data_IF_115764290702
#
_entry.id   IF_115764290702
#
_cell.length_a   1.000
_cell.length_b   1.000
_cell.length_c   1.000
_cell.angle_alpha   90.00
_cell.angle_beta   90.00
_cell.angle_gamma   90.00
#
_symmetry.space_group_name_H-M   'P 1'
#
loop_
_entity.id
_entity.type
_entity.pdbx_description
1 polymer ?
#
# COMPACT_ATOMS: atom_id res chain seq x y z
N UNK A 1 11.97 -0.83 5.64
CA UNK A 1 10.96 -1.76 5.56
C UNK A 1 9.72 -0.63 5.48
N UNK A 2 9.58 0.09 4.12
CA UNK A 2 7.96 1.21 3.99
C UNK A 2 7.30 0.13 3.87
N UNK A 3 6.71 -0.13 5.12
CA UNK A 3 5.30 -0.67 5.66
C UNK A 3 4.36 0.56 5.70
N UNK A 4 3.93 0.90 4.25
CA UNK A 4 2.79 1.55 4.31
C UNK A 4 1.54 0.96 4.60
N UNK A 5 1.05 1.76 5.81
CA UNK A 5 0.02 1.23 6.40
C UNK A 5 -1.52 2.26 6.15
N UNK A 6 -2.43 1.71 5.46
CA UNK A 6 -3.57 2.61 5.42
C UNK A 6 -3.91 3.26 6.68
N UNK A 7 -4.17 4.59 6.29
CA UNK A 7 -4.16 5.70 7.33
C UNK A 7 -5.61 5.29 7.83
N UNK A 8 -6.21 5.86 8.94
CA UNK A 8 -7.69 5.57 9.86
C UNK A 8 -7.30 6.72 10.78
N UNK A 9 -7.98 7.40 10.75
CA UNK A 9 -8.27 9.00 11.25
C UNK A 9 -9.35 8.51 12.90
N UNK A 10 -8.86 8.96 13.96
CA UNK A 10 -9.15 9.05 14.71
C UNK A 10 -9.84 10.57 15.36
N UNK A 11 -10.99 10.71 16.00
CA UNK A 11 -12.01 12.23 16.83
C UNK A 11 -12.44 11.51 17.65
N UNK A 12 -12.77 12.71 18.22
CA UNK A 12 -13.74 12.28 19.70
C UNK A 12 -12.66 12.29 20.64
N UNK A 13 -12.75 11.53 21.56
CA UNK A 13 -11.90 11.64 22.98
C UNK A 13 -10.89 11.41 22.54
N UNK A 14 -9.58 12.01 22.81
CA UNK A 14 -8.40 11.81 22.23
C UNK A 14 -7.67 11.18 23.32
N UNK A 15 -7.75 11.43 24.08
CA UNK A 15 -7.26 10.59 25.77
C UNK A 15 -7.73 9.25 25.57
N UNK A 16 -8.70 9.22 25.74
CA UNK A 16 -9.07 7.35 25.67
C UNK A 16 -8.62 6.92 24.67
N UNK A 17 -8.66 7.38 23.77
CA UNK A 17 -8.14 6.23 22.17
C UNK A 17 -6.62 6.17 22.75
N UNK A 18 -6.24 7.39 23.06
CA UNK A 18 -4.16 7.03 23.59
C UNK A 18 -4.37 6.22 24.17
N UNK A 19 -4.96 5.95 25.16
CA UNK A 19 -5.22 4.97 26.19
C UNK A 19 -5.43 3.11 25.45
N UNK A 20 -6.14 3.44 24.80
CA UNK A 20 -6.36 2.38 23.91
C UNK A 20 -5.48 1.74 22.76
N UNK A 21 -4.59 2.64 22.10
CA UNK A 21 -4.18 2.86 20.60
C UNK A 21 -3.36 1.30 21.08
N UNK A 22 -2.70 0.91 21.80
CA UNK A 22 -1.83 -0.06 21.39
C UNK A 22 -2.73 -1.49 21.90
N UNK A 23 -4.06 -1.51 22.15
CA UNK A 23 -4.67 -2.62 22.11
C UNK A 23 -4.78 -2.93 20.67
N UNK A 24 -5.65 -1.55 19.83
CA UNK A 24 -6.05 -1.17 18.59
C UNK A 24 -5.20 -2.01 17.49
N UNK A 25 -4.08 -1.50 17.78
CA UNK A 25 -2.99 -1.50 16.39
C UNK A 25 -2.05 -2.85 16.80
N UNK A 26 -2.25 -3.48 18.08
CA UNK A 26 -1.78 -4.69 18.05
C UNK A 26 -3.27 -6.03 18.27
N UNK A 27 -4.16 -5.94 18.45
CA UNK A 27 -5.38 -6.70 18.00
C UNK A 27 -5.80 -6.69 16.54
N UNK A 28 -5.99 -5.29 15.76
CA UNK A 28 -6.15 -5.76 14.35
C UNK A 28 -5.77 -6.38 13.47
N UNK A 29 -4.02 -6.95 13.48
CA UNK A 29 -3.43 -7.88 12.62
C UNK A 29 -3.70 -9.30 13.22
N UNK A 30 -4.36 -9.59 14.73
CA UNK A 30 -3.81 -11.38 15.26
C UNK A 30 -5.25 -11.93 14.54
N UNK A 31 -5.78 -11.64 13.80
CA UNK A 31 -6.70 -12.97 12.96
C UNK A 31 -6.97 -12.08 11.88
N UNK A 32 -6.83 -13.57 10.88
CA UNK A 32 -7.29 -12.97 9.55
C UNK A 32 -8.53 -13.09 9.29
N UNK A 33 -8.93 -11.90 8.05
CA UNK A 33 -9.83 -11.58 7.52
C UNK A 33 -9.86 -11.95 5.73
N UNK A 34 -10.98 -12.42 5.50
CA UNK A 34 -11.18 -12.98 3.99
C UNK A 34 -11.76 -12.05 3.01
N UNK A 35 -10.55 -10.88 2.51
CA UNK A 35 -10.06 -9.99 1.73
C UNK A 35 -11.30 -10.58 -0.13
N UNK A 36 -12.37 -10.43 -0.19
CA UNK A 36 -13.14 -10.32 -1.58
C UNK A 36 -12.94 -9.29 -2.90
N UNK A 37 -12.37 -9.67 -4.10
CA UNK A 37 -12.25 -8.79 -4.72
C UNK A 37 -13.30 -8.87 -5.88
N UNK A 38 -14.16 -8.03 -6.38
CA UNK A 38 -15.05 -7.94 -7.27
C UNK A 38 -14.71 -8.69 -8.56
N UNK A 39 -15.44 -9.61 -8.65
CA UNK A 39 -15.65 -9.85 -10.07
C UNK A 39 -14.90 -11.34 -9.89
N UNK A 40 -15.43 -12.14 -8.79
CA UNK A 40 -15.46 -13.46 -8.73
C UNK A 40 -13.82 -14.22 -8.57
N UNK A 41 -13.08 -13.58 -8.35
CA UNK A 41 -11.66 -13.78 -7.86
C UNK A 41 -11.83 -14.85 -6.54
N UNK A 42 -10.53 -15.79 -6.77
CA UNK A 42 -11.03 -16.74 -5.24
C UNK A 42 -10.70 -15.65 -4.08
N UNK A 43 -11.25 -15.70 -2.54
CA UNK A 43 -10.63 -15.15 -1.72
C UNK A 43 -9.44 -15.23 -1.56
N UNK A 44 -8.75 -14.06 -0.55
CA UNK A 44 -7.55 -14.06 -0.01
C UNK A 44 -7.75 -13.61 1.21
N UNK A 45 -6.80 -14.83 1.99
CA UNK A 45 -6.88 -14.36 3.30
C UNK A 45 -5.48 -13.53 3.77
N UNK A 46 -6.17 -12.28 4.43
CA UNK A 46 -5.34 -11.16 4.76
C UNK A 46 -5.68 -10.18 6.17
N UNK A 47 -4.25 -10.07 6.59
CA UNK A 47 -4.15 -9.46 8.22
C UNK A 47 -3.51 -8.29 8.03
N UNK A 48 -4.98 -7.80 8.74
CA UNK A 48 -4.95 -5.69 8.39
C UNK A 48 -3.95 -5.44 9.60
N UNK A 49 -3.47 -4.34 8.90
CA UNK A 49 -2.71 -3.25 9.88
C UNK A 49 -3.41 -2.18 9.46
N UNK A 50 -3.12 -0.70 10.18
CA UNK A 50 -3.37 0.26 10.04
C UNK A 50 -2.41 1.59 10.76
N UNK A 51 -2.27 2.92 10.13
CA UNK A 51 -1.69 3.85 10.66
C UNK A 51 -2.53 4.77 11.75
N UNK A 52 -3.09 4.44 12.74
CA UNK A 52 -3.92 5.00 13.69
C UNK A 52 -3.63 6.52 13.98
N UNK A 53 -3.95 7.75 13.02
CA UNK A 53 -3.32 8.92 12.93
C UNK A 53 -5.07 10.35 13.96
N UNK A 54 -4.49 10.98 14.58
CA UNK A 54 -5.81 12.28 14.74
C UNK A 54 -6.50 12.60 13.67
N UNK A 55 -8.08 12.88 13.69
CA UNK A 55 -8.35 13.64 12.64
C UNK A 55 -8.23 14.84 12.39
N UNK A 56 -8.11 15.15 10.97
CA UNK A 56 -8.00 16.97 10.71
C UNK A 56 -9.01 16.78 9.64
N UNK A 57 -9.81 17.85 9.31
CA UNK A 57 -10.82 17.96 8.03
C UNK A 57 -9.93 18.73 6.92
N UNK A 58 -8.91 19.20 7.11
CA UNK A 58 -8.21 19.40 6.31
C UNK A 58 -7.11 18.36 5.10
N UNK A 59 -7.21 17.13 5.81
CA UNK A 59 -6.75 16.07 5.42
C UNK A 59 -7.52 15.27 4.36
N UNK A 60 -8.78 15.48 4.68
CA UNK A 60 -9.79 14.97 4.04
C UNK A 60 -9.33 14.68 2.48
N UNK A 61 -10.03 13.60 2.06
CA UNK A 61 -9.48 13.80 0.69
C UNK A 61 -10.48 14.59 0.03
N UNK A 62 -9.74 14.88 -1.16
CA UNK A 62 -10.75 15.66 -2.43
C UNK A 62 -11.26 14.35 -3.27
N UNK A 63 -12.34 14.69 -4.10
CA UNK A 63 -13.24 14.30 -5.29
C UNK A 63 -12.25 13.88 -6.14
N UNK A 64 -11.37 15.19 -5.97
CA UNK A 64 -10.23 15.16 -7.40
C UNK A 64 -8.60 14.20 -7.09
N UNK A 65 -8.75 14.17 -5.88
CA UNK A 65 -7.52 12.99 -5.29
C UNK A 65 -7.50 11.83 -5.76
N UNK A 66 -6.95 11.64 -6.67
CA UNK A 66 -6.67 10.06 -7.64
C UNK A 66 -6.03 9.33 -6.72
N UNK A 67 -4.82 9.46 -5.97
CA UNK A 67 -4.03 8.58 -5.04
C UNK A 67 -4.77 7.48 -4.42
N UNK A 68 -4.11 6.47 -4.22
CA UNK A 68 -4.25 5.17 -3.51
C UNK A 68 -3.55 5.30 -2.00
N UNK A 69 -2.57 6.24 -2.18
CA UNK A 69 -1.58 6.14 -0.79
C UNK A 69 -1.60 7.34 -0.14
N UNK A 70 -1.34 6.96 1.04
CA UNK A 70 -1.17 8.20 1.89
C UNK A 70 -2.55 8.97 2.20
N UNK A 71 -3.64 8.53 1.94
CA UNK A 71 -4.81 9.20 1.92
C UNK A 71 -5.59 8.45 3.70
N UNK A 72 -6.51 9.30 4.42
CA UNK A 72 -7.30 8.70 4.91
C UNK A 72 -8.07 8.01 4.52
N UNK A 73 -8.60 6.37 5.20
CA UNK A 73 -9.04 5.53 3.86
C UNK A 73 -10.66 5.15 5.21
N UNK A 74 -10.19 5.18 6.74
CA UNK A 74 -11.71 5.29 7.91
C UNK A 74 -11.50 6.01 8.83
N UNK A 75 -12.71 6.21 8.89
CA UNK A 75 -12.52 7.16 10.00
C UNK A 75 -13.35 7.11 11.50
N UNK A 76 -13.01 6.89 12.51
CA UNK A 76 -13.15 6.27 13.71
C UNK A 76 -13.22 7.48 14.83
N UNK A 77 -14.72 7.31 15.24
CA UNK A 77 -15.29 8.25 16.21
C UNK A 77 -15.30 7.22 17.89
N UNK A 78 -14.05 8.15 18.63
CA UNK A 78 -14.13 7.57 20.16
C UNK A 78 -14.79 8.57 21.31
N UNK A 79 -15.71 7.83 21.77
CA UNK A 79 -16.39 8.09 23.20
C UNK A 79 -17.01 7.37 23.94
N UNK A 80 -16.57 7.99 25.22
CA UNK A 80 -16.91 7.25 26.66
C UNK A 80 -17.74 7.86 27.59
N UNK A 81 -18.70 9.12 26.67
CA UNK A 81 -19.78 9.98 27.67
C UNK A 81 -20.84 9.53 28.04
N UNK A 82 -21.01 9.94 29.27
CA UNK A 82 -22.59 9.34 29.68
C UNK A 82 -23.92 10.61 29.10
N UNK A 83 -25.12 9.93 29.50
CA UNK A 83 -25.88 10.63 29.10
C UNK A 83 -26.25 11.82 29.11
N UNK A 84 -25.98 12.42 30.35
CA UNK A 84 -26.13 13.88 30.38
C UNK A 84 -24.64 14.30 29.66
N UNK A 85 -23.59 14.67 29.55
CA UNK A 85 -22.67 14.83 28.58
C UNK A 85 -23.27 14.75 27.20
N UNK A 86 -23.49 13.44 26.65
CA UNK A 86 -24.00 13.57 25.42
C UNK A 86 -25.03 14.34 24.91
N UNK A 87 -26.15 14.50 25.97
CA UNK A 87 -27.22 15.76 25.44
C UNK A 87 -26.85 16.78 25.38
N UNK A 88 -25.37 17.48 25.84
CA UNK A 88 -25.13 18.79 26.35
C UNK A 88 -24.29 19.11 24.88
N UNK A 89 -23.38 18.39 24.94
CA UNK A 89 -22.29 18.90 23.34
C UNK A 89 -22.42 17.20 22.89
N UNK A 90 -22.21 16.02 23.15
CA UNK A 90 -21.30 14.95 22.24
C UNK A 90 -22.81 14.83 21.04
N UNK A 91 -23.90 14.68 21.16
CA UNK A 91 -24.52 14.96 20.33
C UNK A 91 -24.42 16.14 19.25
N UNK A 92 -23.70 17.02 19.50
CA UNK A 92 -23.51 18.19 18.09
C UNK A 92 -22.10 17.87 17.58
N UNK A 93 -21.36 17.46 18.30
CA UNK A 93 -19.73 16.64 18.28
C UNK A 93 -19.96 15.47 17.17
N UNK A 94 -20.65 14.88 17.63
CA UNK A 94 -20.57 13.65 16.55
C UNK A 94 -21.78 13.87 15.13
N UNK A 95 -22.35 15.10 15.18
CA UNK A 95 -23.09 15.34 13.95
C UNK A 95 -22.62 16.17 13.38
N UNK A 96 -21.53 16.91 13.66
CA UNK A 96 -20.32 17.91 13.04
C UNK A 96 -19.53 16.87 12.31
N UNK A 97 -19.08 16.09 12.77
CA UNK A 97 -17.93 15.62 12.48
C UNK A 97 -18.54 14.56 11.29
N UNK A 98 -19.69 14.06 11.57
CA UNK A 98 -20.32 13.24 10.10
C UNK A 98 -20.65 13.81 9.25
N UNK A 99 -21.33 15.13 9.38
CA UNK A 99 -21.57 16.68 8.39
C UNK A 99 -19.92 16.19 7.45
N UNK A 100 -19.13 16.57 8.38
CA UNK A 100 -17.78 17.08 7.21
C UNK A 100 -17.77 15.91 6.71
N UNK A 101 -17.49 14.38 7.05
CA UNK A 101 -17.23 13.38 6.54
C UNK A 101 -18.51 13.14 5.07
N UNK A 102 -19.71 13.63 5.56
CA UNK A 102 -20.91 13.59 4.17
C UNK A 102 -20.34 14.39 3.05
N UNK A 103 -20.10 15.87 3.78
CA UNK A 103 -19.46 17.29 2.49
C UNK A 103 -18.54 16.26 1.54
N UNK A 104 -17.50 15.77 2.14
CA UNK A 104 -16.70 15.30 0.76
C UNK A 104 -17.31 13.72 0.75
N UNK A 105 -18.20 13.03 1.08
CA UNK A 105 -19.12 12.05 0.31
C UNK A 105 -18.51 10.49 0.94
N UNK A 106 -17.57 10.79 1.91
CA UNK A 106 -16.53 9.67 2.59
C UNK A 106 -18.36 8.97 3.59
N UNK A 107 -18.34 7.88 2.98
CA UNK A 107 -19.42 6.68 3.31
C UNK A 107 -18.71 5.87 4.51
N UNK A 108 -17.48 6.43 5.27
CA UNK A 108 -16.27 5.23 5.46
C UNK A 108 -15.98 5.14 7.05
N UNK A 109 -16.97 4.96 8.11
CA UNK A 109 -16.70 5.72 9.51
C UNK A 109 -17.11 4.60 10.51
N UNK A 110 -17.06 4.63 11.58
CA UNK A 110 -17.42 3.82 12.68
C UNK A 110 -17.47 4.75 14.21
N UNK A 111 -18.16 4.61 14.98
CA UNK A 111 -18.12 5.35 15.80
C UNK A 111 -18.05 3.60 17.38
N UNK A 112 -17.15 4.24 18.12
CA UNK A 112 -16.95 3.54 19.28
C UNK A 112 -17.42 4.51 20.53
N UNK A 113 -18.23 3.44 21.16
CA UNK A 113 -18.76 4.00 22.64
C UNK A 113 -17.83 2.82 23.31
N UNK A 114 -17.04 3.78 24.29
CA UNK A 114 -16.49 2.86 25.54
C UNK A 114 -17.42 3.21 27.02
N UNK A 115 -18.02 2.09 27.56
CA UNK A 115 -18.57 1.86 28.83
C UNK A 115 -18.18 1.40 30.02
N UNK A 116 -17.99 2.53 31.35
CA UNK A 116 -17.35 1.47 32.52
C UNK A 116 -18.53 0.46 33.12
N UNK A 117 -18.07 0.11 34.13
CA UNK A 117 -18.49 -0.46 35.42
C UNK A 117 -20.19 0.18 35.68
N UNK A 118 -21.16 -0.28 35.22
CA UNK A 118 -22.61 0.58 35.10
C UNK A 118 -23.22 -0.76 36.55
N UNK A 119 -21.85 -0.80 37.74
CA UNK A 119 -22.65 -1.77 39.06
C UNK A 119 -22.90 -0.82 40.53
N UNK A 120 -22.87 0.32 39.77
CA UNK A 120 -23.95 1.86 40.57
C UNK A 120 -25.14 1.50 40.49
N UNK A 121 -26.18 1.39 40.02
CA UNK A 121 -27.28 1.39 39.25
C UNK A 121 -28.43 0.53 39.36
N UNK A 122 -28.44 -0.26 40.71
CA UNK A 122 -29.38 -2.00 40.82
C UNK A 122 -30.43 -1.03 41.36
N UNK A 123 -31.19 -0.32 40.75
CA UNK A 123 -32.60 0.07 41.00
C UNK A 123 -33.19 1.02 39.96
N UNK A 124 -34.25 0.22 38.74
CA UNK A 124 -35.09 1.00 38.33
C UNK A 124 -35.60 -0.30 37.03
N UNK A 125 -37.26 -0.68 37.60
CA UNK A 125 -37.86 -1.32 36.74
C UNK A 125 -37.96 -1.27 35.06
N UNK A 126 -37.42 -0.44 34.52
CA UNK A 126 -37.18 0.07 33.09
C UNK A 126 -35.76 0.32 32.69
N UNK A 127 -35.13 -0.05 31.57
CA UNK A 127 -33.99 0.04 31.23
C UNK A 127 -34.14 1.13 30.56
N UNK A 128 -33.76 2.42 30.96
CA UNK A 128 -33.79 3.78 29.84
C UNK A 128 -32.44 3.25 29.35
N UNK A 129 -32.92 3.68 27.77
CA UNK A 129 -32.13 3.45 26.71
C UNK A 129 -30.25 3.88 27.12
N UNK A 130 -29.59 3.46 26.72
CA UNK A 130 -28.30 3.67 27.46
C UNK A 130 -27.35 4.64 26.11
N UNK A 131 -26.32 5.57 26.63
CA UNK A 131 -25.93 6.48 25.81
C UNK A 131 -25.18 5.68 24.25
N UNK A 132 -24.99 4.56 23.99
CA UNK A 132 -25.06 3.63 23.04
C UNK A 132 -26.23 3.53 22.07
N UNK A 133 -27.39 3.43 22.83
CA UNK A 133 -28.70 2.83 22.13
C UNK A 133 -29.14 4.30 21.47
N UNK A 134 -28.64 5.33 21.78
CA UNK A 134 -28.86 6.92 21.45
C UNK A 134 -27.98 7.63 20.78
N UNK A 135 -27.11 7.22 20.29
CA UNK A 135 -25.77 7.37 19.32
C UNK A 135 -26.27 6.40 18.15
N UNK A 136 -26.82 5.35 18.19
CA UNK A 136 -27.29 4.53 17.19
C UNK A 136 -28.26 4.56 16.70
N UNK A 137 -29.28 5.15 17.75
CA UNK A 137 -30.74 5.99 16.99
C UNK A 137 -30.77 7.19 16.35
N UNK A 138 -29.61 8.23 16.41
CA UNK A 138 -29.50 9.62 15.94
C UNK A 138 -28.92 9.63 14.98
N UNK A 139 -27.31 8.37 14.98
CA UNK A 139 -26.37 8.66 13.96
C UNK A 139 -26.52 7.58 13.05
N UNK A 140 -26.64 6.27 13.01
CA UNK A 140 -26.79 5.20 12.58
C UNK A 140 -27.78 4.59 11.18
N UNK A 141 -28.91 4.97 12.14
CA UNK A 141 -29.89 4.61 10.95
C UNK A 141 -30.09 3.29 10.44
N UNK A 142 -30.40 3.06 9.32
CA UNK A 142 -29.97 1.25 9.10
C UNK A 142 -28.47 0.60 9.05
N UNK A 143 -27.76 1.35 9.24
CA UNK A 143 -26.24 1.07 9.52
C UNK A 143 -26.18 0.73 11.38
N UNK A 144 -27.01 0.42 11.84
CA UNK A 144 -26.59 -0.19 13.68
C UNK A 144 -25.40 -0.69 13.67
N UNK A 145 -23.97 -1.29 12.77
CA UNK A 145 -23.64 -2.54 13.14
C UNK A 145 -22.42 -1.36 12.95
N UNK A 146 -22.77 0.09 12.34
CA UNK A 146 -21.59 1.26 12.68
C UNK A 146 -21.02 1.89 13.79
N UNK A 147 -22.26 1.61 14.98
CA UNK A 147 -21.55 2.01 16.65
C UNK A 147 -21.22 0.32 17.26
N UNK A 148 -20.42 0.65 17.80
CA UNK A 148 -19.62 -0.87 18.59
C UNK A 148 -19.38 0.20 19.87
N UNK A 149 -19.60 -0.91 20.96
CA UNK A 149 -19.40 -0.58 22.35
C UNK A 149 -18.47 -1.36 22.87
N UNK A 150 -17.71 -1.05 23.46
CA UNK A 150 -16.30 -1.53 24.15
C UNK A 150 -16.93 -1.67 25.42
N UNK A 151 -17.00 -2.67 26.44
CA UNK A 151 -17.16 -2.46 27.55
C UNK A 151 -15.77 -2.72 28.86
N UNK A 152 -15.65 -2.15 29.46
CA UNK A 152 -14.53 -1.83 30.00
C UNK A 152 -13.13 -2.66 29.52
N UNK A 153 -12.62 -1.81 28.63
CA UNK A 153 -11.97 -2.41 27.44
C UNK A 153 -10.05 -3.07 28.19
N UNK A 154 -10.22 -2.14 29.35
CA UNK A 154 -8.77 -2.31 30.13
C UNK A 154 -8.81 -3.12 31.28
N UNK A 155 -10.14 -4.15 31.55
CA UNK A 155 -10.03 -5.21 32.38
C UNK A 155 -9.88 -6.04 31.31
N UNK A 156 -9.44 -7.09 31.89
CA UNK A 156 -9.24 -9.03 31.90
C UNK A 156 -10.64 -9.63 31.90
N UNK A 157 -11.23 -9.41 31.38
CA UNK A 157 -12.72 -9.74 31.97
C UNK A 157 -13.94 -10.19 30.76
N UNK A 158 -14.32 -11.57 30.87
CA UNK A 158 -14.93 -11.92 29.57
C UNK A 158 -15.83 -10.99 28.55
N UNK A 159 -16.19 -10.11 29.35
CA UNK A 159 -17.10 -9.37 28.29
C UNK A 159 -16.30 -8.03 27.74
N UNK A 160 -14.99 -7.92 28.24
CA UNK A 160 -14.23 -7.00 27.39
C UNK A 160 -13.60 -7.66 26.56
N UNK A 161 -13.28 -8.89 26.68
CA UNK A 161 -12.57 -9.49 25.62
C UNK A 161 -13.68 -9.95 24.47
N UNK A 162 -15.31 -10.46 24.72
CA UNK A 162 -16.27 -10.82 23.95
C UNK A 162 -16.39 -9.23 23.01
N UNK A 163 -16.93 -7.72 23.89
CA UNK A 163 -16.72 -6.70 23.07
C UNK A 163 -15.60 -6.37 21.93
N UNK A 164 -14.25 -6.30 22.27
CA UNK A 164 -13.21 -6.61 21.34
C UNK A 164 -12.93 -7.06 20.45
N UNK A 165 -13.40 -8.69 20.84
CA UNK A 165 -13.62 -9.58 19.57
C UNK A 165 -14.81 -8.70 18.53
N UNK A 166 -15.70 -8.51 18.94
CA UNK A 166 -17.04 -7.49 17.75
C UNK A 166 -15.95 -6.53 16.92
N UNK A 167 -15.27 -5.70 18.07
CA UNK A 167 -14.95 -4.43 17.63
C UNK A 167 -13.89 -4.88 16.53
N UNK A 168 -12.52 -5.92 16.50
CA UNK A 168 -11.48 -6.40 15.33
C UNK A 168 -12.74 -6.84 14.46
N UNK A 169 -13.47 -7.72 14.82
CA UNK A 169 -14.26 -8.35 13.22
C UNK A 169 -14.67 -7.01 12.61
N UNK A 170 -15.57 -6.24 13.39
CA UNK A 170 -16.24 -5.27 12.49
C UNK A 170 -15.03 -4.21 11.86
N UNK A 171 -14.35 -3.89 12.58
CA UNK A 171 -13.06 -2.81 11.77
C UNK A 171 -12.49 -3.78 10.91
N UNK A 172 -11.91 -4.65 11.11
CA UNK A 172 -11.65 -5.44 9.50
C UNK A 172 -12.37 -5.75 8.31
N UNK A 173 -14.03 -6.23 8.93
CA UNK A 173 -15.03 -5.93 7.62
C UNK A 173 -15.11 -4.66 7.35
N UNK A 174 -15.13 -3.57 7.89
CA UNK A 174 -15.55 -2.33 7.34
C UNK A 174 -13.85 -1.29 6.82
N UNK A 175 -12.87 -2.24 7.44
CA UNK A 175 -11.78 -1.19 6.92
C UNK A 175 -12.29 -2.23 4.91
N UNK A 176 -11.94 -3.47 5.10
CA UNK A 176 -11.88 -4.34 3.71
C UNK A 176 -13.03 -3.85 2.58
N UNK A 177 -14.57 -3.36 3.21
CA UNK A 177 -15.66 -2.46 2.44
C UNK A 177 -14.78 -1.15 1.87
N UNK A 178 -13.94 -0.62 2.94
CA UNK A 178 -13.81 1.07 2.32
C UNK A 178 -12.53 0.59 1.07
N UNK A 179 -11.79 -0.43 1.62
CA UNK A 179 -10.22 -0.63 0.37
C UNK A 179 -11.11 -1.45 -0.70
N UNK A 180 -12.27 -1.78 -0.77
CA UNK A 180 -12.95 -2.10 -1.99
C UNK A 180 -13.40 -1.36 -2.89
N UNK A 181 -14.03 -0.50 -2.39
CA UNK A 181 -14.88 1.03 -2.77
C UNK A 181 -13.78 1.64 -3.45
N UNK A 182 -12.47 1.90 -2.97
CA UNK A 182 -11.87 2.93 -3.42
C UNK A 182 -10.46 2.46 -4.37
N UNK A 183 -10.91 0.91 -4.04
CA UNK A 183 -9.98 0.57 -5.24
C UNK A 183 -10.84 -0.21 -6.46
N UNK A 184 -12.09 -0.42 -6.24
CA UNK A 184 -12.81 -0.25 -7.89
C UNK A 184 -12.64 1.16 -8.30
N UNK A 185 -12.98 2.44 -7.92
CA UNK A 185 -13.01 3.19 -8.49
C UNK A 185 -11.62 3.82 -9.02
N UNK A 186 -10.41 3.64 -8.30
CA UNK A 186 -9.37 3.50 -8.90
C UNK A 186 -8.90 2.73 -9.98
N UNK A 187 -9.52 0.95 -10.25
CA UNK A 187 -9.11 0.31 -11.41
C UNK A 187 -9.77 0.34 -12.36
N UNK A 188 -10.98 0.80 -12.47
CA UNK A 188 -11.47 1.68 -13.40
C UNK A 188 -11.36 2.73 -14.53
N UNK A 189 -10.49 3.82 -13.58
CA UNK A 189 -10.06 5.05 -13.82
C UNK A 189 -8.12 4.30 -14.92
N UNK A 190 -7.50 3.55 -13.89
CA UNK A 190 -6.53 2.91 -14.37
C UNK A 190 -6.68 2.39 -15.52
N UNK A 191 -7.98 1.23 -15.58
CA UNK A 191 -7.92 0.98 -16.92
C UNK A 191 -8.32 1.14 -18.10
N UNK A 192 -9.41 2.45 -18.25
CA UNK A 192 -9.10 3.62 -19.25
C UNK A 192 -8.20 3.94 -19.74
N UNK A 193 -6.77 4.15 -18.36
CA UNK A 193 -5.90 5.17 -19.34
C UNK A 193 -5.01 4.45 -19.74
N UNK A 194 -5.14 2.88 -19.58
CA UNK A 194 -4.05 1.73 -19.85
C UNK A 194 -4.62 1.33 -21.68
N UNK A 195 -5.85 1.64 -21.85
CA UNK A 195 -6.81 1.40 -23.44
C UNK A 195 -6.29 2.42 -24.33
N UNK A 196 -6.12 3.66 -23.57
CA UNK A 196 -5.55 4.98 -24.59
C UNK A 196 -3.87 4.99 -24.34
N UNK A 197 -3.36 3.93 -24.21
CA UNK A 197 -1.61 4.09 -24.36
C UNK A 197 -1.16 3.71 -25.69
N UNK A 198 -2.12 4.22 -26.70
CA UNK A 198 -1.87 4.40 -28.29
C UNK A 198 -1.93 5.67 -28.58
N UNK A 199 -2.64 6.45 -27.72
CA UNK A 199 -3.16 8.11 -28.27
C UNK A 199 -2.33 9.07 -27.80
N UNK A 200 -2.28 9.99 -29.02
CA UNK A 200 -0.98 10.76 -28.98
C UNK A 200 -1.24 11.74 -27.26
N UNK A 201 -0.31 12.02 -26.80
CA UNK A 201 -0.15 12.55 -25.59
C UNK A 201 -0.17 11.43 -24.19
N UNK A 202 -0.10 10.13 -24.39
CA UNK A 202 -0.09 9.25 -23.87
C UNK A 202 1.30 9.51 -23.28
N UNK A 203 1.35 9.12 -21.67
CA UNK A 203 2.79 8.89 -21.39
C UNK A 203 2.66 7.83 -20.39
N UNK A 204 3.75 6.92 -20.51
CA UNK A 204 4.21 5.47 -19.78
C UNK A 204 4.47 5.39 -18.50
N UNK A 205 5.20 6.63 -17.71
CA UNK A 205 5.71 7.21 -16.50
C UNK A 205 4.38 7.90 -15.56
N UNK A 206 3.59 8.26 -16.97
CA UNK A 206 2.14 9.10 -16.07
C UNK A 206 0.86 7.72 -15.53
N UNK A 207 1.48 6.78 -16.35
CA UNK A 207 0.50 5.35 -16.40
C UNK A 207 1.45 4.28 -14.84
N UNK A 208 2.58 4.52 -15.01
CA UNK A 208 3.14 3.94 -14.18
C UNK A 208 2.77 4.10 -12.82
N UNK A 209 2.87 5.39 -12.43
CA UNK A 209 2.71 5.79 -11.26
C UNK A 209 0.94 5.25 -10.59
N UNK A 210 0.25 5.15 -11.94
CA UNK A 210 -1.27 4.94 -10.75
C UNK A 210 -1.30 3.38 -10.86
N UNK A 211 -0.52 2.56 -11.98
CA UNK A 211 -0.18 0.90 -11.70
C UNK A 211 0.20 0.67 -10.20
N UNK A 212 1.72 1.21 -10.09
CA UNK A 212 2.03 1.25 -9.05
C UNK A 212 1.98 1.50 -7.60
N UNK A 213 0.78 2.87 -7.53
CA UNK A 213 0.19 3.02 -6.43
C UNK A 213 -1.32 1.40 -5.77
N UNK A 214 -1.45 1.02 -6.93
CA UNK A 214 -2.12 -0.36 -6.70
C UNK A 214 -1.18 -1.66 -6.54
N UNK A 215 0.37 -1.74 -6.21
CA UNK A 215 1.02 -2.24 -6.31
C UNK A 215 1.23 -1.91 -4.46
N UNK A 216 1.02 -0.47 -3.84
CA UNK A 216 1.43 -0.71 -3.16
C UNK A 216 0.00 -0.16 -2.19
N UNK A 217 -0.87 -0.59 -3.00
CA UNK A 217 -2.10 -1.00 -1.91
C UNK A 217 -2.07 -2.54 -1.37
N UNK A 218 -2.00 -3.43 -2.63
CA UNK A 218 -1.18 -4.88 -2.21
C UNK A 218 -0.11 -5.04 -1.03
N UNK A 219 0.51 -4.50 -1.30
CA UNK A 219 1.97 -4.39 -0.39
C UNK A 219 1.05 -3.71 0.94
N UNK A 220 0.25 -2.72 1.44
CA UNK A 220 -0.73 -2.46 2.31
C UNK A 220 -1.30 -3.92 2.89
N UNK A 221 -2.13 -4.18 2.31
CA UNK A 221 -2.58 -5.45 2.61
C UNK A 221 -1.51 -7.15 3.02
N UNK A 222 -0.39 -6.96 2.73
CA UNK A 222 0.08 -8.14 2.72
C UNK A 222 0.62 -9.35 1.66
N UNK A 223 0.03 -8.57 0.35
CA UNK A 223 -0.65 -9.06 -1.07
C UNK A 223 0.50 -9.09 -1.78
N UNK A 224 1.99 -9.86 -1.05
CA UNK A 224 3.34 -9.25 -1.99
C UNK A 224 3.44 -10.07 -3.29
N UNK A 225 2.82 -11.26 -3.67
CA UNK A 225 2.31 -11.79 -5.05
C UNK A 225 0.78 -11.06 -5.99
N UNK A 226 0.62 -10.49 -5.63
CA UNK A 226 -0.37 -9.41 -6.53
C UNK A 226 -0.03 -7.77 -6.86
N UNK A 227 1.17 -7.71 -5.70
CA UNK A 227 1.71 -6.33 -5.82
C UNK A 227 2.97 -6.88 -7.21
N UNK A 228 4.15 -8.09 -6.56
CA UNK A 228 5.03 -8.05 -7.64
C UNK A 228 4.10 -8.26 -9.17
N UNK A 229 2.87 -8.97 -9.76
CA UNK A 229 2.50 -8.71 -10.75
C UNK A 229 2.22 -6.98 -11.15
N UNK A 230 1.95 -5.93 -10.54
CA UNK A 230 1.93 -5.01 -11.17
C UNK A 230 3.07 -4.42 -11.52
N UNK A 231 4.37 -5.16 -10.75
CA UNK A 231 5.68 -4.26 -11.60
C UNK A 231 6.01 -5.13 -12.76
N UNK A 232 5.35 -6.32 -12.43
CA UNK A 232 5.61 -7.50 -13.89
C UNK A 232 5.06 -7.45 -15.03
N UNK A 233 3.75 -6.63 -14.80
CA UNK A 233 2.89 -6.04 -16.13
C UNK A 233 3.37 -4.67 -16.24
N UNK A 234 4.28 -3.96 -15.59
CA UNK A 234 4.58 -2.49 -15.92
C UNK A 234 6.29 -3.10 -16.44
N UNK A 235 7.03 -3.60 -15.97
CA UNK A 235 8.14 -3.81 -16.83
C UNK A 235 7.86 -4.56 -18.16
N UNK A 236 6.76 -5.70 -18.62
CA UNK A 236 6.49 -6.17 -20.22
C UNK A 236 5.91 -4.93 -20.49
N UNK A 237 5.63 -4.06 -20.32
CA UNK A 237 4.60 -3.20 -20.91
C UNK A 237 5.52 -2.42 -21.51
N UNK A 238 6.50 -2.03 -20.51
CA UNK A 238 7.69 -1.23 -21.08
C UNK A 238 8.82 -1.68 -21.90
N UNK A 239 8.86 -2.92 -22.03
CA UNK A 239 9.68 -3.66 -22.92
C UNK A 239 9.27 -3.83 -24.23
N UNK A 240 7.68 -3.94 -24.58
CA UNK A 240 6.95 -3.36 -25.55
C UNK A 240 7.04 -2.22 -26.58
N UNK A 241 7.26 -1.10 -25.50
CA UNK A 241 7.08 -0.08 -26.05
C UNK A 241 8.69 0.49 -26.64
N UNK A 242 9.75 -0.55 -26.07
CA UNK A 242 11.05 -0.22 -26.74
C UNK A 242 11.28 -0.74 -27.86
N UNK A 243 10.54 -2.02 -27.79
CA UNK A 243 10.28 -2.92 -29.05
C UNK A 243 9.92 -2.30 -30.54
N UNK A 244 8.78 -1.89 -29.83
CA UNK A 244 8.13 -0.90 -30.73
C UNK A 244 8.79 0.48 -31.45
N UNK A 245 9.52 1.15 -30.56
CA UNK A 245 10.24 2.49 -31.05
C UNK A 245 11.08 2.03 -31.87
N UNK A 246 12.58 0.90 -31.57
CA UNK A 246 13.53 0.25 -32.71
C UNK A 246 12.54 0.07 -33.77
N UNK A 247 11.14 -0.61 -34.12
CA UNK A 247 10.67 -0.87 -35.13
C UNK A 247 10.57 0.90 -36.00
N UNK A 248 10.48 1.53 -35.33
CA UNK A 248 10.45 2.88 -36.30
C UNK A 248 8.78 3.66 -35.50
N UNK A 249 8.24 2.92 -34.41
CA UNK A 249 7.14 3.87 -34.05
C UNK A 249 7.99 5.07 -32.74
N UNK A 250 8.13 6.10 -33.18
CA UNK A 250 8.52 7.00 -32.04
C UNK A 250 7.51 7.57 -30.76
N UNK A 251 7.57 7.36 -29.95
CA UNK A 251 6.43 7.63 -29.18
C UNK A 251 7.36 8.96 -28.20
N UNK A 252 6.69 9.89 -27.98
CA UNK A 252 7.30 10.88 -27.69
C UNK A 252 7.48 11.28 -25.93
N UNK A 253 6.97 10.48 -25.13
CA UNK A 253 7.56 10.04 -23.75
C UNK A 253 8.50 9.77 -24.02
N UNK A 254 9.18 8.39 -24.99
CA UNK A 254 10.64 7.49 -24.44
C UNK A 254 11.82 8.56 -24.37
N UNK A 255 11.43 9.43 -25.66
CA UNK A 255 13.28 10.49 -26.00
C UNK A 255 13.79 10.89 -24.95
N UNK A 256 13.34 11.47 -23.58
CA UNK A 256 13.85 11.53 -22.52
C UNK A 256 14.65 10.30 -22.21
N UNK A 257 14.49 9.27 -22.61
CA UNK A 257 15.55 7.61 -22.30
C UNK A 257 16.56 7.56 -23.16
N UNK A 258 16.68 8.20 -24.34
CA UNK A 258 17.58 8.15 -25.42
C UNK A 258 18.10 9.03 -24.97
N UNK A 259 18.33 10.20 -24.00
CA UNK A 259 19.68 11.30 -23.81
C UNK A 259 20.53 10.05 -23.31
N UNK A 260 22.16 10.88 -23.87
CA UNK A 260 23.42 10.41 -23.65
C UNK A 260 23.80 10.07 -22.11
N UNK A 261 24.06 8.50 -21.61
CA UNK A 261 24.46 8.36 -20.63
C UNK A 261 25.23 8.45 -19.95
N UNK A 262 25.14 9.78 -18.82
CA UNK A 262 26.09 10.51 -18.73
C UNK A 262 26.52 9.86 -17.19
N UNK A 263 25.24 8.75 -16.44
CA UNK A 263 25.79 8.47 -15.05
C UNK A 263 25.29 6.89 -15.38
N UNK A 264 26.30 6.19 -14.48
CA UNK A 264 25.65 4.63 -14.69
C UNK A 264 26.00 4.08 -13.45
N UNK A 265 25.43 4.74 -12.19
CA UNK A 265 25.34 3.92 -11.32
C UNK A 265 24.64 2.75 -11.36
N UNK A 266 25.50 1.71 -10.53
CA UNK A 266 24.75 0.28 -10.30
C UNK A 266 23.29 0.63 -9.70
N UNK A 267 22.62 -0.90 -9.84
CA UNK A 267 21.54 -0.85 -8.87
C UNK A 267 21.68 -0.96 -7.65
N UNK A 268 21.16 -0.87 -6.61
CA UNK A 268 21.17 -0.45 -5.25
C UNK A 268 19.75 -1.08 -4.45
N UNK A 269 19.87 -2.26 -3.86
CA UNK A 269 18.75 -3.33 -3.23
C UNK A 269 18.35 -2.48 -1.50
N UNK A 270 19.72 -1.66 -1.37
CA UNK A 270 19.65 -1.18 0.49
C UNK A 270 18.29 -0.54 0.72
N UNK A 271 17.47 -0.02 -0.10
CA UNK A 271 16.68 0.80 0.11
C UNK A 271 14.94 -0.29 -0.39
N UNK A 272 14.38 -0.58 0.10
CA UNK A 272 13.26 -1.23 -0.48
C UNK A 272 12.57 -0.08 -1.28
N UNK A 273 12.21 0.96 -0.87
CA UNK A 273 11.53 2.43 -1.90
C UNK A 273 12.40 3.24 -1.84
N UNK A 274 13.26 3.58 -2.88
CA UNK A 274 13.77 4.84 -2.82
C UNK A 274 13.22 6.04 -3.39
N UNK A 275 13.07 6.88 -2.64
CA UNK A 275 11.83 7.92 -2.57
C UNK A 275 12.69 9.00 -4.20
N UNK A 276 13.83 9.78 -4.11
CA UNK A 276 14.61 10.43 -4.65
C UNK A 276 14.60 9.58 -6.66
N UNK A 277 14.74 8.54 -6.39
CA UNK A 277 14.72 7.65 -7.90
C UNK A 277 13.19 7.81 -8.25
N UNK A 278 12.54 7.38 -7.38
CA UNK A 278 10.87 7.19 -7.86
C UNK A 278 10.50 9.11 -8.06
N UNK A 279 10.82 9.91 -7.56
CA UNK A 279 10.71 11.12 -7.78
C UNK A 279 10.68 11.59 -9.28
N UNK A 280 12.25 11.38 -9.60
CA UNK A 280 12.67 11.33 -10.90
C UNK A 280 11.90 10.46 -12.20
N UNK A 281 11.43 9.10 -11.62
CA UNK A 281 10.26 8.40 -12.46
C UNK A 281 9.13 9.07 -12.93
N UNK A 282 8.46 9.83 -11.69
CA UNK A 282 7.44 10.68 -11.70
C UNK A 282 7.44 11.52 -12.65
N UNK A 283 8.47 12.04 -12.69
CA UNK A 283 8.92 13.31 -13.45
C UNK A 283 9.47 12.98 -14.67
N UNK A 284 9.32 11.86 -15.20
CA UNK A 284 10.21 11.33 -16.45
C UNK A 284 11.15 12.12 -16.70
N UNK A 285 12.15 11.98 -15.66
CA UNK A 285 13.43 12.76 -15.28
C UNK A 285 14.77 11.45 -15.24
N UNK A 286 14.26 10.70 -15.20
CA UNK A 286 15.28 9.30 -14.50
C UNK A 286 15.76 8.86 -16.27
N UNK A 287 16.91 8.93 -16.15
CA UNK A 287 17.49 7.53 -17.66
C UNK A 287 16.96 6.40 -17.83
N UNK A 288 17.49 5.53 -18.17
CA UNK A 288 17.46 4.39 -18.96
C UNK A 288 17.63 3.64 -17.62
N UNK A 289 18.88 3.36 -17.27
CA UNK A 289 19.19 2.56 -16.35
C UNK A 289 18.92 3.18 -15.23
N UNK A 290 18.82 4.09 -14.45
CA UNK A 290 18.31 4.40 -13.52
C UNK A 290 16.38 4.21 -13.15
N UNK A 291 15.90 3.63 -14.23
CA UNK A 291 14.76 3.79 -14.64
C UNK A 291 14.50 1.75 -13.92
N UNK A 292 15.43 0.98 -14.56
CA UNK A 292 15.39 -0.05 -14.82
C UNK A 292 16.13 -0.60 -12.77
N UNK A 293 17.11 0.28 -12.68
CA UNK A 293 17.10 -0.17 -10.73
C UNK A 293 16.13 0.16 -10.55
N UNK A 294 15.48 1.41 -10.74
CA UNK A 294 14.00 1.60 -10.12
C UNK A 294 13.07 0.59 -9.84
N UNK A 295 12.89 -0.01 -11.05
CA UNK A 295 11.64 -1.07 -11.05
C UNK A 295 11.98 -2.33 -10.89
N UNK A 296 13.22 -2.76 -11.12
CA UNK A 296 14.16 -4.02 -10.46
C UNK A 296 14.06 -4.11 -9.01
N UNK A 297 14.54 -2.68 -8.33
CA UNK A 297 14.84 -2.81 -6.73
C UNK A 297 13.05 -2.34 -5.98
N UNK A 298 12.07 -2.40 -6.51
CA UNK A 298 10.87 -2.56 -6.09
C UNK A 298 10.34 -4.41 -6.11
N UNK A 299 10.99 -5.02 -7.44
CA UNK A 299 10.33 -6.24 -7.43
C UNK A 299 11.60 -7.16 -6.78
N UNK A 300 12.65 -7.03 -6.74
CA UNK A 300 13.50 -7.64 -5.58
C UNK A 300 13.25 -7.26 -4.42
N UNK A 301 12.64 -6.50 -3.87
CA UNK A 301 11.95 -5.66 -2.53
C UNK A 301 11.40 -6.68 -1.81
N UNK A 302 10.28 -6.88 -2.88
CA UNK A 302 8.92 -7.98 -2.74
C UNK A 302 9.21 -9.23 -2.57
N UNK A 303 9.99 -10.01 -3.59
CA UNK A 303 11.27 -11.41 -3.44
C UNK A 303 11.40 -11.80 -1.96
N UNK A 304 12.30 -10.01 -1.74
CA UNK A 304 13.10 -11.14 -0.15
C UNK A 304 12.03 -11.30 0.40
N UNK A 305 10.80 -10.27 0.68
CA UNK A 305 9.93 -9.87 1.87
C UNK A 305 9.03 -11.42 1.75
N UNK A 306 9.30 -11.91 0.69
CA UNK A 306 8.62 -13.54 0.52
C UNK A 306 9.35 -14.65 0.62
N UNK A 307 10.95 -14.72 1.15
CA UNK A 307 12.13 -15.45 1.22
C UNK A 307 12.23 -16.17 0.09
N UNK A 308 11.88 -15.07 -0.85
CA UNK A 308 12.25 -15.63 -2.67
C UNK A 308 13.69 -15.01 -3.07
N UNK A 309 14.85 -15.68 -2.36
CA UNK A 309 16.41 -14.43 -2.71
C UNK A 309 16.47 -15.45 -4.15
N UNK A 310 16.56 -16.51 -4.32
CA UNK A 310 16.87 -16.98 -5.50
C UNK A 310 16.11 -16.89 -6.89
N UNK A 311 14.68 -16.39 -6.52
CA UNK A 311 14.22 -15.64 -7.58
C UNK A 311 14.93 -14.29 -8.33
N UNK A 312 15.17 -13.74 -7.21
CA UNK A 312 15.90 -12.12 -7.12
C UNK A 312 17.06 -12.53 -8.07
N UNK A 313 17.85 -13.22 -7.26
CA UNK A 313 18.99 -13.76 -8.68
C UNK A 313 18.57 -14.45 -9.85
N UNK A 314 17.90 -14.99 -9.87
CA UNK A 314 17.13 -15.89 -11.51
C UNK A 314 17.13 -14.33 -12.52
N UNK A 315 16.06 -13.61 -11.56
CA UNK A 315 15.43 -12.69 -12.92
C UNK A 315 16.41 -11.49 -12.77
N UNK A 316 17.76 -11.62 -12.17
CA UNK A 316 18.70 -10.39 -12.54
C UNK A 316 19.17 -10.57 -13.94
N UNK A 317 19.08 -11.81 -14.16
CA UNK A 317 19.99 -12.34 -15.20
C UNK A 317 19.14 -11.53 -16.32
N UNK A 318 18.20 -11.79 -16.48
CA UNK A 318 16.84 -11.41 -17.73
C UNK A 318 17.11 -9.47 -17.66
N UNK A 319 16.63 -9.06 -16.54
CA UNK A 319 17.32 -7.68 -16.51
C UNK A 319 18.09 -6.95 -16.77
N UNK A 320 19.50 -7.68 -16.29
CA UNK A 320 20.61 -6.91 -17.09
C UNK A 320 20.72 -6.97 -18.34
N UNK A 321 20.61 -8.32 -19.06
CA UNK A 321 20.71 -7.90 -20.24
C UNK A 321 19.61 -7.85 -21.76
N UNK A 322 18.38 -7.75 -20.68
CA UNK A 322 17.89 -7.14 -21.58
C UNK A 322 17.43 -5.09 -21.33
N UNK A 323 17.93 -4.34 -20.55
CA UNK A 323 18.64 -3.54 -20.24
C UNK A 323 19.57 -2.85 -21.24
N UNK A 324 20.81 -4.08 -21.23
CA UNK A 324 21.93 -4.02 -22.27
C UNK A 324 21.04 -3.96 -23.22
N UNK A 325 20.33 -4.70 -23.85
CA UNK A 325 19.61 -5.03 -25.31
C UNK A 325 18.69 -3.78 -25.57
N UNK A 326 18.42 -2.70 -24.54
CA UNK A 326 17.83 -1.75 -24.65
C UNK A 326 18.43 -0.36 -24.72
N UNK A 327 19.28 -0.26 -24.35
CA UNK A 327 20.17 0.71 -24.40
C UNK A 327 20.85 1.08 -25.84
N UNK A 328 21.04 -0.33 -26.65
CA UNK A 328 21.58 -0.51 -28.05
C UNK A 328 20.08 0.03 -29.00
N UNK A 329 18.98 -0.65 -28.14
CA UNK A 329 17.89 -0.50 -28.93
C UNK A 329 17.46 0.68 -29.18
N UNK A 330 17.75 1.64 -28.02
CA UNK A 330 17.57 3.38 -27.78
C UNK A 330 18.79 4.21 -28.58
N UNK A 331 19.75 3.55 -28.50
CA UNK A 331 20.79 4.53 -29.99
C UNK A 331 21.42 4.98 -28.09
N UNK A 332 21.35 4.83 -26.96
CA UNK A 332 21.54 5.75 -26.15
C UNK A 332 23.64 5.78 -26.13
N UNK A 333 23.71 7.08 -26.42
CA UNK A 333 25.53 6.92 -26.35
C UNK A 333 26.07 6.90 -25.10
N UNK A 334 26.81 6.00 -24.70
CA UNK A 334 27.41 5.59 -23.38
C UNK A 334 28.79 5.78 -23.35
N UNK A 335 29.81 6.84 -22.32
CA UNK A 335 31.14 6.06 -22.28
C UNK A 335 31.50 5.41 -22.32
N UNK A 336 32.73 4.96 -22.97
CA UNK A 336 33.14 3.19 -23.13
C UNK A 336 33.94 2.76 -22.19
N UNK A 337 33.04 1.49 -22.06
CA UNK A 337 32.65 0.68 -20.40
C UNK A 337 31.67 1.34 -19.58
N UNK A 338 30.85 2.21 -19.86
CA UNK A 338 29.96 2.64 -18.46
C UNK A 338 29.07 1.75 -18.43
N UNK A 339 28.22 0.86 -19.64
CA UNK A 339 27.53 0.16 -19.18
C UNK A 339 28.09 -1.95 -18.68
N UNK A 340 29.51 -1.71 -19.20
CA UNK A 340 29.86 -2.85 -18.78
C UNK A 340 30.07 -2.65 -17.05
N UNK A 341 30.40 -1.76 -16.24
CA UNK A 341 31.01 -1.27 -15.35
C UNK A 341 29.60 -1.40 -14.49
N UNK A 342 28.31 -1.15 -15.29
CA UNK A 342 26.82 -0.47 -14.68
C UNK A 342 26.79 -1.95 -14.50
N UNK A 343 26.40 -3.19 -15.53
CA UNK A 343 26.42 -4.83 -15.10
C UNK A 343 27.28 -4.72 -13.73
N UNK A 344 28.86 -4.86 -13.76
CA UNK A 344 29.33 -5.34 -12.59
C UNK A 344 28.70 -5.06 -11.74
N UNK A 345 28.84 -3.79 -11.15
CA UNK A 345 28.25 -3.47 -9.89
C UNK A 345 26.64 -3.52 -9.11
N UNK A 346 25.38 -3.90 -10.38
CA UNK A 346 24.75 -4.29 -10.40
C UNK A 346 24.43 -5.95 -9.87
N UNK A 347 25.38 -6.81 -10.57
CA UNK A 347 25.91 -8.22 -10.36
C UNK A 347 26.66 -8.44 -8.83
N UNK A 348 26.94 -7.64 -8.57
CA UNK A 348 27.79 -7.88 -7.29
C UNK A 348 26.69 -6.79 -6.12
N UNK A 349 25.80 -6.18 -6.71
CA UNK A 349 24.92 -5.60 -5.45
C UNK A 349 23.86 -7.08 -4.97
N UNK A 350 22.95 -7.12 -6.61
CA UNK A 350 22.32 -8.64 -6.25
C UNK A 350 22.93 -9.95 -5.64
N UNK A 351 24.09 -10.13 -5.95
CA UNK A 351 24.63 -11.41 -4.78
C UNK A 351 24.95 -10.92 -3.54
N UNK A 352 24.94 -9.80 -3.43
CA UNK A 352 25.03 -8.93 -1.86
C UNK A 352 24.45 -9.44 -1.35
N UNK A 353 22.93 -8.97 -1.68
CA UNK A 353 21.55 -8.17 -1.32
C UNK A 353 21.12 -10.21 -1.03
N UNK A 354 21.36 -10.88 -2.13
CA UNK A 354 20.62 -12.49 -1.99
C UNK A 354 21.25 -12.99 -1.13
N UNK A 355 22.94 -12.70 -0.71
CA UNK A 355 23.10 -13.02 0.37
C UNK A 355 23.01 -13.05 2.10
N UNK A 356 22.65 -11.50 1.78
CA UNK A 356 22.41 -11.19 3.41
C UNK A 356 20.49 -11.28 3.63
N UNK A 357 19.78 -11.96 2.07
CA UNK A 357 18.59 -12.19 2.84
C UNK A 357 18.28 -13.27 2.25
N UNK A 358 19.05 -14.16 2.62
CA UNK A 358 18.91 -15.46 2.64
C UNK A 358 20.01 -16.65 3.54
N UNK A 359 20.46 -16.34 4.94
CA UNK A 359 21.49 -16.77 5.70
C UNK A 359 21.07 -18.29 5.94
N UNK A 360 21.78 -19.55 5.72
CA UNK A 360 21.63 -20.76 5.75
C UNK A 360 20.78 -20.92 4.78
N UNK A 361 20.13 -20.76 3.68
CA UNK A 361 19.28 -21.61 2.84
C UNK A 361 20.31 -21.52 1.20
N UNK A 362 21.03 -22.48 1.71
CA UNK A 362 22.16 -23.08 -0.13
C UNK A 362 21.20 -24.01 -0.86
N UNK A 363 20.42 -23.19 -1.19
CA UNK A 363 19.20 -24.19 -2.39
C UNK A 363 20.21 -24.22 -3.79
N UNK A 364 20.38 -25.80 -4.29
CA UNK A 364 21.33 -25.74 -5.43
C UNK A 364 20.33 -24.64 -6.71
N UNK A 365 19.05 -24.25 -6.90
CA UNK A 365 18.70 -23.23 -7.59
C UNK A 365 19.53 -21.85 -7.09
N UNK A 366 19.74 -21.73 -5.74
CA UNK A 366 20.22 -20.26 -5.50
C UNK A 366 21.94 -20.35 -5.82
N UNK A 367 22.47 -21.70 -5.81
CA UNK A 367 24.26 -21.49 -6.25
C UNK A 367 23.80 -21.48 -7.64
N UNK A 368 22.69 -22.19 -8.67
CA UNK A 368 22.75 -22.17 -10.31
C UNK A 368 22.68 -20.41 -10.30
N UNK A 369 21.67 -19.90 -9.49
CA UNK A 369 21.76 -18.26 -10.44
C UNK A 369 22.57 -17.55 -10.06
N UNK A 370 22.96 -17.20 -9.14
CA UNK A 370 24.39 -16.81 -8.13
C UNK A 370 25.44 -17.04 -9.27
N UNK A 371 26.01 -18.02 -9.79
CA UNK A 371 26.73 -18.80 -10.15
C UNK A 371 27.01 -17.77 -11.63
N UNK A 372 26.08 -17.94 -12.25
CA UNK A 372 25.35 -17.49 -13.39
C UNK A 372 26.12 -15.35 -13.63
N UNK A 373 25.12 -15.10 -12.35
CA UNK A 373 25.94 -13.29 -12.15
C UNK A 373 27.61 -13.28 -12.35
N UNK A 374 28.31 -14.41 -11.51
CA UNK A 374 29.22 -14.45 -10.97
C UNK A 374 30.32 -14.19 -12.11
N UNK A 375 29.67 -15.49 -13.38
CA UNK A 375 30.29 -15.47 -14.93
C UNK A 375 29.91 -14.35 -15.54
N UNK A 376 28.60 -13.78 -16.01
CA UNK A 376 28.31 -12.52 -16.65
C UNK A 376 29.07 -11.22 -15.81
N UNK A 377 29.34 -11.14 -14.90
CA UNK A 377 30.23 -9.84 -13.83
C UNK A 377 31.73 -10.20 -14.73
N UNK A 378 31.91 -11.12 -14.39
CA UNK A 378 33.20 -11.61 -14.83
C UNK A 378 33.75 -11.47 -16.27
N UNK A 379 32.92 -11.59 -17.04
CA UNK A 379 32.79 -11.53 -18.62
C UNK A 379 32.85 -9.98 -18.69
N UNK A 380 32.41 -9.18 -18.13
CA UNK A 380 32.38 -7.57 -18.56
C UNK A 380 33.52 -7.05 -17.97
N UNK A 381 34.51 -7.60 -17.40
CA UNK A 381 35.59 -7.15 -17.08
C UNK A 381 37.21 -7.33 -17.78
N UNK A 382 36.66 -8.19 -18.84
CA UNK A 382 37.33 -8.59 -19.80
C UNK A 382 37.31 -7.64 -21.06
#
# INVERSE_FOLDING_TARGET
>A
MNEAKPIVTCHGNMELFSSLHQLVVNGLPKEPCQWRRSYGRAPRSVHLSASMVPYDADILPDEEEKTLVSRPYFHIYWTDCDMDTYKQTGKDDIAEWQAALKARNIPDWLIVVVTGDDSRVKTKLLQRANVADKVKSDFCGKYTDRCIVLTEPLKLESKSFESWSLFFQRLRSLLLDAFNRHLNKYEEGMRSRREKRNEPGWNYFSYFIVQEELAFMFEMLGLKEDALIQYDELDAMFDQFVENFASGEAVRWLAPLAEPCTNWAGLSLSKPLDLDLRQQVKQNQASLLAFRNYLFSRQTALLFQMGRSWEAAMRAMDYLYNTVVEVKALEIEAPKGAVSCWVILSCLEVLDACNLHNPGQLDERFALYTANLWDYARKKVR
#
